data_IF_433123612171
#
_entry.id   IF_433123612171
#
_cell.length_a   1.000
_cell.length_b   1.000
_cell.length_c   1.000
_cell.angle_alpha   90.00
_cell.angle_beta   90.00
_cell.angle_gamma   90.00
#
_symmetry.space_group_name_H-M   'P 1'
#
loop_
_entity.id
_entity.type
_entity.pdbx_description
1 polymer ?
#
# COMPACT_ATOMS: atom_id res chain seq x y z
N UNK A 1 -5.73 -21.89 -1.10
CA UNK A 1 -3.95 -21.93 -0.86
C UNK A 1 -3.83 -21.84 -0.20
N UNK A 2 -3.00 -22.20 1.40
CA UNK A 2 -2.45 -22.08 2.52
C UNK A 2 -1.18 -20.72 2.06
N UNK A 3 -0.47 -20.67 1.17
CA UNK A 3 0.78 -20.31 0.52
C UNK A 3 -0.05 -18.95 -0.04
N UNK A 4 -1.09 -18.66 -0.30
CA UNK A 4 -1.43 -17.89 -1.45
C UNK A 4 -1.71 -16.80 -0.36
N UNK A 5 -2.55 -17.15 0.71
CA UNK A 5 -3.05 -15.83 1.66
C UNK A 5 -1.91 -15.55 2.72
N UNK A 6 -1.00 -16.46 2.86
CA UNK A 6 0.02 -16.34 3.61
C UNK A 6 0.41 -15.06 3.00
N UNK A 7 1.38 -15.35 1.87
CA UNK A 7 1.93 -13.79 0.69
C UNK A 7 1.05 -13.01 0.65
N UNK A 8 -0.36 -13.17 0.68
CA UNK A 8 -1.17 -11.56 0.46
C UNK A 8 -0.73 -11.21 1.85
N UNK A 9 -1.04 -11.59 2.90
CA UNK A 9 -1.25 -10.85 3.96
C UNK A 9 0.11 -10.39 4.96
N UNK A 10 1.31 -11.05 4.36
CA UNK A 10 2.55 -10.35 4.45
C UNK A 10 2.48 -9.44 3.44
N UNK A 11 2.70 -9.30 2.43
CA UNK A 11 2.77 -7.82 0.86
C UNK A 11 1.73 -7.40 1.68
N UNK A 12 0.51 -7.43 2.21
CA UNK A 12 -0.40 -6.32 3.08
C UNK A 12 -0.07 -5.60 4.34
N UNK A 13 0.94 -6.49 4.91
CA UNK A 13 1.77 -5.56 6.30
C UNK A 13 2.86 -5.16 5.67
N UNK A 14 3.65 -5.67 4.30
CA UNK A 14 4.71 -4.81 4.39
C UNK A 14 4.26 -3.48 3.52
N UNK A 15 3.40 -3.24 2.90
CA UNK A 15 3.03 -2.09 2.03
C UNK A 15 1.73 -1.27 3.11
N UNK A 16 1.61 -1.62 4.07
CA UNK A 16 0.90 -1.07 5.19
C UNK A 16 2.26 -0.02 6.33
N UNK A 17 3.58 -0.55 6.22
CA UNK A 17 4.48 0.15 6.94
C UNK A 17 5.02 0.71 5.21
N UNK A 18 5.30 0.76 4.15
CA UNK A 18 5.49 1.76 3.16
C UNK A 18 4.12 2.90 3.42
N UNK A 19 3.33 2.47 3.14
CA UNK A 19 2.04 3.83 3.38
C UNK A 19 2.18 4.28 4.69
N UNK A 20 2.03 3.72 6.52
CA UNK A 20 2.24 4.44 6.90
C UNK A 20 3.75 5.61 7.11
N UNK A 21 4.70 4.93 6.78
CA UNK A 21 5.58 5.87 6.68
C UNK A 21 6.23 7.36 5.89
N UNK A 22 5.11 6.20 4.41
CA UNK A 22 4.62 7.83 3.52
C UNK A 22 4.05 9.04 4.53
N UNK A 23 3.22 8.25 4.81
CA UNK A 23 2.28 9.55 5.24
C UNK A 23 3.11 10.10 6.74
N UNK A 24 3.78 9.72 7.08
CA UNK A 24 4.74 10.33 8.36
C UNK A 24 5.48 10.88 7.97
N UNK A 25 5.81 11.04 6.44
CA UNK A 25 6.81 11.66 6.42
C UNK A 25 6.22 12.87 5.48
N UNK A 26 5.19 12.97 5.17
CA UNK A 26 4.46 13.83 4.06
C UNK A 26 3.79 14.52 5.31
N UNK A 27 3.30 14.15 6.46
CA UNK A 27 2.98 15.03 7.67
C UNK A 27 3.91 15.94 8.59
N UNK A 28 5.29 15.32 7.95
CA UNK A 28 6.80 16.10 8.64
C UNK A 28 6.84 17.31 7.52
N UNK A 29 7.08 17.04 6.32
CA UNK A 29 7.13 17.61 5.18
C UNK A 29 6.45 19.29 5.11
N UNK A 30 6.77 20.64 4.88
CA UNK A 30 6.66 22.01 4.52
C UNK A 30 5.54 21.67 2.86
N UNK A 31 4.61 22.15 2.80
CA UNK A 31 3.70 22.49 1.47
C UNK A 31 4.60 22.41 0.47
N UNK A 32 5.93 23.59 0.64
CA UNK A 32 6.68 23.46 -0.67
C UNK A 32 7.92 22.68 -0.56
N UNK A 33 8.06 21.25 0.39
CA UNK A 33 9.36 20.24 0.37
C UNK A 33 9.37 19.89 -1.69
N UNK A 34 10.30 20.07 -1.98
CA UNK A 34 10.23 19.75 -3.72
C UNK A 34 10.33 17.89 -3.71
N UNK A 35 10.16 17.27 -2.36
CA UNK A 35 10.00 15.88 -1.77
C UNK A 35 8.93 15.37 -2.38
N UNK A 36 8.14 16.33 -1.80
CA UNK A 36 6.63 15.70 -1.34
C UNK A 36 5.50 15.37 -3.03
N UNK A 37 5.85 15.40 -3.81
CA UNK A 37 5.03 15.22 -4.96
C UNK A 37 5.44 13.61 -5.30
N UNK A 38 7.15 13.42 -4.79
CA UNK A 38 7.38 11.98 -5.21
C UNK A 38 6.87 11.09 -3.58
N UNK A 39 7.09 11.80 -2.26
CA UNK A 39 6.72 10.42 -1.65
C UNK A 39 4.87 10.48 -1.89
N UNK A 40 4.26 10.94 -2.25
CA UNK A 40 2.93 11.22 -2.36
C UNK A 40 2.98 10.07 -3.40
N UNK A 41 3.55 9.97 -4.35
CA UNK A 41 3.69 9.08 -5.68
C UNK A 41 3.86 7.72 -4.70
N UNK A 42 4.78 7.67 -3.95
CA UNK A 42 4.93 6.03 -3.02
C UNK A 42 3.68 5.91 -2.56
N UNK A 43 3.05 6.66 -1.64
CA UNK A 43 2.00 6.64 -0.90
C UNK A 43 1.11 5.70 -2.13
N UNK A 44 0.60 6.32 -2.76
CA UNK A 44 -0.15 5.98 -3.68
C UNK A 44 -0.09 4.88 -4.50
N UNK A 45 1.51 4.33 -4.99
CA UNK A 45 1.79 3.21 -5.17
C UNK A 45 1.55 1.93 -4.18
N UNK A 46 1.53 2.32 -2.76
CA UNK A 46 1.50 1.49 -1.81
C UNK A 46 0.10 0.86 -1.64
N UNK A 47 -0.75 2.11 -1.93
CA UNK A 47 -2.02 1.88 -1.90
C UNK A 47 -3.02 1.32 -2.85
N UNK A 48 -2.46 1.13 -3.92
CA UNK A 48 -2.40 0.49 -5.32
C UNK A 48 -2.05 -0.76 -5.14
N UNK A 49 -0.89 -1.18 -4.82
CA UNK A 49 -0.83 -2.45 -4.34
C UNK A 49 -1.37 -3.02 -3.62
N UNK A 50 -2.24 -2.92 -2.25
CA UNK A 50 -2.85 -3.07 -1.64
C UNK A 50 -4.41 -3.60 -2.25
N UNK A 51 -4.63 -2.39 -2.96
CA UNK A 51 -5.92 -2.58 -3.54
C UNK A 51 -6.00 -3.58 -4.52
N UNK A 52 -4.59 -4.54 -5.30
CA UNK A 52 -4.49 -5.35 -6.00
C UNK A 52 -4.62 -6.43 -5.49
N UNK A 53 -3.57 -6.53 -4.64
CA UNK A 53 -3.75 -7.88 -3.50
C UNK A 53 -4.98 -7.87 -2.99
N UNK A 54 -6.09 -7.59 -2.52
CA UNK A 54 -7.10 -7.23 -2.20
C UNK A 54 -7.84 -8.19 -3.08
N UNK A 55 -7.81 -7.64 -4.35
CA UNK A 55 -8.64 -7.57 -5.92
C UNK A 55 -7.84 -9.10 -6.26
N UNK A 56 -6.97 -9.71 -6.08
CA UNK A 56 -6.29 -10.71 -6.45
C UNK A 56 -7.18 -12.07 -5.22
N UNK A 57 -7.24 -11.70 -4.49
CA UNK A 57 -7.50 -12.48 -3.25
C UNK A 57 -9.15 -12.44 -3.02
N UNK A 58 -9.69 -11.82 -3.48
CA UNK A 58 -10.98 -12.06 -3.31
C UNK A 58 -11.95 -13.08 -3.78
N UNK A 59 -12.57 -13.78 -2.87
CA UNK A 59 -13.73 -14.92 -3.28
C UNK A 59 -14.37 -14.70 -4.58
N UNK A 60 -14.57 -15.35 -5.62
CA UNK A 60 -15.37 -15.14 -7.07
C UNK A 60 -16.30 -14.89 -6.33
N UNK A 61 -16.80 -13.77 -7.22
CA UNK A 61 -18.50 -13.47 -7.24
C UNK A 61 -19.16 -14.18 -7.94
N UNK A 62 -20.43 -14.18 -7.39
CA UNK A 62 -21.63 -14.85 -8.22
C UNK A 62 -21.42 -16.69 -8.12
N UNK A 63 -20.87 -17.02 -7.16
CA UNK A 63 -20.83 -18.55 -7.02
C UNK A 63 -21.52 -18.94 -6.01
#
# INVERSE_FOLDING_TARGET
MNTDRKFVHDMKNMLGIVIGYSNLLLDDMPANDPRRPDVDEIRKAGEAAVALLEAWNAPPKGI
#
